data_IF_376839695245
#
_entry.id   IF_376839695245
#
_cell.length_a   1.000
_cell.length_b   1.000
_cell.length_c   1.000
_cell.angle_alpha   90.00
_cell.angle_beta   90.00
_cell.angle_gamma   90.00
#
_symmetry.space_group_name_H-M   'P 1'
#
loop_
_entity.id
_entity.type
_entity.pdbx_description
1 polymer ?
#
# COMPACT_ATOMS: atom_id res chain seq x y z
N UNK A 1 23.72 -25.74 9.22
CA UNK A 1 21.85 -24.96 9.40
C UNK A 1 22.29 -24.02 10.00
N UNK A 2 22.66 -23.43 10.98
CA UNK A 2 22.94 -22.04 11.83
C UNK A 2 23.47 -21.37 10.67
N UNK A 3 24.53 -21.70 10.52
CA UNK A 3 25.20 -20.30 9.54
C UNK A 3 24.80 -19.22 8.29
N UNK A 4 23.63 -20.66 7.69
CA UNK A 4 23.58 -20.02 6.15
C UNK A 4 22.28 -18.64 6.44
N UNK A 5 21.74 -18.93 8.05
CA UNK A 5 21.14 -17.70 8.92
C UNK A 5 21.65 -16.37 8.98
N UNK A 6 22.59 -16.66 9.57
CA UNK A 6 23.86 -15.68 9.72
C UNK A 6 23.78 -14.58 8.64
N UNK A 7 24.25 -15.19 7.19
CA UNK A 7 24.45 -14.08 5.97
C UNK A 7 23.30 -13.76 5.81
N UNK A 8 21.97 -14.51 5.78
CA UNK A 8 20.78 -14.27 5.65
C UNK A 8 20.39 -12.94 6.23
N UNK A 9 21.14 -12.85 7.54
CA UNK A 9 20.68 -12.04 8.46
C UNK A 9 21.07 -10.85 8.51
N UNK A 10 22.73 -11.05 8.24
CA UNK A 10 23.63 -9.92 7.82
C UNK A 10 22.73 -8.84 6.23
N UNK A 11 22.27 -9.64 5.39
CA UNK A 11 21.88 -9.47 4.31
C UNK A 11 20.82 -8.86 4.70
N UNK A 12 19.90 -9.37 5.48
CA UNK A 12 18.48 -8.80 6.31
C UNK A 12 18.24 -7.97 6.58
N UNK A 13 19.79 -7.78 7.32
CA UNK A 13 19.77 -6.83 8.73
C UNK A 13 19.93 -5.31 7.23
N UNK A 14 20.63 -5.26 6.09
CA UNK A 14 21.05 -4.24 5.27
C UNK A 14 19.40 -3.96 4.43
N UNK A 15 18.41 -5.33 4.50
CA UNK A 15 17.34 -5.22 3.58
C UNK A 15 16.19 -4.70 5.25
N UNK A 16 16.03 -5.17 6.20
CA UNK A 16 15.10 -4.73 7.40
C UNK A 16 15.38 -3.19 7.37
N UNK A 17 16.89 -2.38 7.66
CA UNK A 17 16.69 -0.69 7.22
C UNK A 17 16.23 -0.41 6.10
N UNK A 18 15.98 -1.08 4.96
CA UNK A 18 15.24 -0.61 3.99
C UNK A 18 14.26 -1.29 2.75
N UNK A 19 13.59 -1.89 4.00
CA UNK A 19 11.98 -2.20 3.45
C UNK A 19 11.10 -2.20 4.41
N UNK A 20 10.64 -0.11 3.59
CA UNK A 20 9.67 0.33 4.52
C UNK A 20 9.53 0.82 6.02
N UNK A 21 9.32 2.11 5.97
CA UNK A 21 8.54 2.81 7.39
C UNK A 21 7.44 2.17 7.51
N UNK A 22 7.38 0.47 7.98
CA UNK A 22 5.84 0.56 8.51
C UNK A 22 6.24 0.29 10.46
N UNK A 23 5.46 1.17 11.07
CA UNK A 23 5.12 0.82 12.61
C UNK A 23 5.45 -0.26 12.83
N UNK A 24 6.55 -0.38 13.69
CA UNK A 24 6.30 -1.78 14.97
C UNK A 24 6.70 -1.09 16.11
N UNK A 25 5.55 -1.07 16.72
CA UNK A 25 5.49 -0.38 18.34
C UNK A 25 6.45 -1.53 19.48
N UNK A 26 7.47 -1.46 19.39
CA UNK A 26 8.18 -2.20 20.87
C UNK A 26 8.74 -0.79 21.71
N UNK A 27 8.70 -0.25 22.81
CA UNK A 27 9.35 0.21 24.08
C UNK A 27 10.33 1.46 24.20
N UNK A 28 9.42 2.50 24.63
CA UNK A 28 9.91 3.64 25.27
C UNK A 28 11.72 3.63 25.59
N UNK A 29 12.62 3.67 24.84
CA UNK A 29 13.55 4.71 25.44
C UNK A 29 13.78 5.93 24.78
N UNK A 30 14.04 7.01 25.36
CA UNK A 30 14.52 8.07 25.46
C UNK A 30 14.99 8.20 24.27
N UNK A 31 13.99 8.85 23.28
CA UNK A 31 14.37 9.49 21.64
C UNK A 31 15.49 10.99 22.41
N UNK A 32 16.83 10.60 22.34
CA UNK A 32 17.99 11.55 22.29
C UNK A 32 18.30 11.77 21.07
N UNK A 33 18.25 12.68 20.62
CA UNK A 33 19.26 13.55 19.45
C UNK A 33 19.72 12.34 17.91
N UNK A 34 18.55 12.34 17.51
CA UNK A 34 19.32 11.70 15.75
C UNK A 34 19.97 12.92 15.33
N UNK A 35 21.27 12.71 15.91
CA UNK A 35 22.29 13.67 14.57
C UNK A 35 21.97 12.81 13.42
N UNK A 36 21.79 13.73 12.19
CA UNK A 36 21.69 12.92 10.58
C UNK A 36 23.19 12.45 10.34
N UNK A 37 23.35 11.38 10.52
CA UNK A 37 24.43 10.38 10.39
C UNK A 37 24.34 9.93 9.00
N UNK A 38 24.94 9.62 8.09
CA UNK A 38 24.69 9.21 6.68
C UNK A 38 24.24 7.45 6.97
N UNK A 39 23.52 6.95 6.21
CA UNK A 39 23.76 5.49 6.17
C UNK A 39 24.93 4.79 6.17
N UNK A 40 25.86 5.09 4.86
CA UNK A 40 26.80 4.75 4.95
C UNK A 40 28.03 4.88 5.57
N UNK A 41 27.68 6.00 6.54
CA UNK A 41 28.96 6.27 8.04
C UNK A 41 28.43 5.09 8.91
N UNK A 42 26.94 4.88 9.13
CA UNK A 42 26.71 4.25 10.23
C UNK A 42 27.41 2.46 9.54
N UNK A 43 27.02 2.08 8.55
CA UNK A 43 27.59 0.75 7.54
C UNK A 43 28.87 1.02 7.94
N UNK A 44 29.61 1.83 7.29
CA UNK A 44 31.20 1.97 7.90
C UNK A 44 31.45 1.58 9.17
N UNK A 45 31.15 2.56 9.87
CA UNK A 45 31.23 2.37 11.95
C UNK A 45 30.84 1.03 11.68
N UNK A 46 29.40 0.37 11.80
CA UNK A 46 29.18 -1.11 12.65
C UNK A 46 29.26 -1.85 11.78
N UNK A 47 30.10 -1.86 10.51
CA UNK A 47 30.59 -2.84 9.36
C UNK A 47 31.38 -4.03 10.47
N UNK A 48 30.59 -5.12 10.20
CA UNK A 48 31.47 -6.20 11.83
C UNK A 48 32.18 -6.53 11.22
N UNK A 49 33.66 -6.16 11.63
CA UNK A 49 34.86 -7.18 11.65
C UNK A 49 34.97 -8.81 11.23
N UNK A 50 34.15 -9.11 10.32
CA UNK A 50 34.23 -10.62 10.37
C UNK A 50 35.64 -11.30 10.13
N UNK A 51 35.80 -12.27 10.71
CA UNK A 51 36.65 -13.01 11.06
C UNK A 51 37.18 -13.64 9.65
N UNK A 52 38.28 -13.51 8.79
CA UNK A 52 38.76 -14.14 8.16
C UNK A 52 38.33 -15.29 7.53
N UNK A 53 37.98 -16.17 8.54
CA UNK A 53 37.39 -17.44 8.18
C UNK A 53 36.20 -17.43 8.08
N UNK A 54 35.19 -16.55 8.21
CA UNK A 54 33.73 -17.09 8.42
C UNK A 54 33.50 -15.84 6.57
N UNK A 55 34.68 -15.20 6.56
CA UNK A 55 34.75 -14.40 4.86
C UNK A 55 34.95 -15.59 4.08
N UNK A 56 35.79 -16.60 4.50
CA UNK A 56 36.52 -17.66 3.40
C UNK A 56 35.50 -18.83 3.85
N UNK A 57 34.31 -18.50 4.51
CA UNK A 57 33.61 -19.63 4.57
C UNK A 57 33.14 -20.31 2.98
N UNK A 58 34.15 -21.75 2.75
CA UNK A 58 33.60 -22.33 1.71
C UNK A 58 33.88 -21.95 0.31
N UNK A 59 35.02 -21.11 0.74
CA UNK A 59 35.66 -20.66 -0.75
C UNK A 59 37.00 -21.50 -0.97
N UNK A 60 37.51 -21.37 -1.88
CA UNK A 60 38.35 -22.66 -2.33
C UNK A 60 39.60 -21.80 -2.46
N UNK A 61 40.80 -22.08 -1.54
CA UNK A 61 42.10 -21.93 -1.18
C UNK A 61 43.07 -22.60 -2.35
N UNK A 62 43.58 -22.07 -2.61
CA UNK A 62 45.04 -21.98 -3.64
C UNK A 62 46.36 -21.75 -2.75
N UNK A 63 47.59 -22.46 -3.92
CA UNK A 63 48.77 -22.11 -3.20
C UNK A 63 48.86 -20.34 -3.49
N UNK A 64 49.87 -19.95 -2.81
CA UNK A 64 50.44 -18.38 -2.77
C UNK A 64 49.12 -17.34 -2.49
N UNK A 65 48.49 -17.54 -1.15
CA UNK A 65 48.18 -16.56 -1.28
C UNK A 65 46.80 -16.42 -2.06
N UNK A 66 46.41 -17.22 -3.03
CA UNK A 66 45.33 -17.44 -3.60
C UNK A 66 43.96 -17.70 -3.34
N UNK A 67 42.64 -17.23 -4.04
CA UNK A 67 41.41 -17.82 -3.45
C UNK A 67 40.32 -17.40 -4.73
N UNK A 68 39.37 -18.37 -4.77
CA UNK A 68 38.31 -18.62 -5.89
C UNK A 68 37.48 -19.29 -4.95
N UNK A 69 36.06 -18.75 -5.88
CA UNK A 69 34.66 -19.15 -5.34
C UNK A 69 34.18 -18.83 -4.34
N UNK A 70 34.73 -17.28 -3.72
CA UNK A 70 34.28 -16.71 -2.73
C UNK A 70 32.75 -16.68 -1.91
N UNK A 71 32.18 -17.77 -1.49
CA UNK A 71 30.93 -17.95 -1.33
C UNK A 71 30.26 -16.52 -1.02
N UNK A 72 31.09 -15.00 -0.34
CA UNK A 72 29.97 -14.46 0.35
C UNK A 72 29.78 -13.60 -0.67
N UNK A 73 31.03 -13.12 -1.48
CA UNK A 73 31.23 -11.97 -2.45
C UNK A 73 29.95 -12.67 -3.24
N UNK A 74 29.59 -13.66 -3.38
CA UNK A 74 28.42 -14.10 -4.46
C UNK A 74 27.19 -14.07 -4.49
N UNK A 75 27.07 -14.27 -2.87
CA UNK A 75 26.03 -13.54 -1.92
C UNK A 75 26.06 -12.04 -2.19
N UNK A 76 26.47 -11.14 -1.85
CA UNK A 76 26.32 -9.91 -2.05
C UNK A 76 26.33 -9.42 -3.55
N UNK A 77 26.85 -10.03 -4.48
CA UNK A 77 26.49 -9.58 -5.89
C UNK A 77 25.10 -9.99 -6.24
N UNK A 78 24.74 -11.00 -5.77
CA UNK A 78 22.61 -11.45 -6.07
C UNK A 78 22.07 -10.54 -5.22
N UNK A 79 22.34 -10.07 -3.95
CA UNK A 79 21.92 -8.89 -3.24
C UNK A 79 21.79 -7.68 -4.20
N UNK A 80 22.80 -7.35 -4.39
CA UNK A 80 23.17 -5.96 -5.56
C UNK A 80 22.56 -6.30 -6.42
N UNK A 81 22.38 -7.49 -7.44
CA UNK A 81 21.59 -7.96 -8.23
C UNK A 81 19.90 -7.44 -8.21
N UNK A 82 19.25 -8.04 -7.17
CA UNK A 82 18.43 -7.96 -6.32
C UNK A 82 17.51 -6.30 -6.29
N UNK A 83 18.29 -5.93 -6.04
CA UNK A 83 18.45 -4.28 -5.13
C UNK A 83 18.51 -3.34 -6.73
N UNK A 84 19.24 -4.04 -7.35
CA UNK A 84 19.29 -2.61 -8.90
C UNK A 84 17.87 -3.25 -9.45
N UNK A 85 17.46 -4.15 -9.51
CA UNK A 85 16.20 -4.48 -9.95
C UNK A 85 15.24 -4.35 -9.27
N UNK A 86 14.82 -4.28 -8.39
CA UNK A 86 13.70 -3.51 -7.77
C UNK A 86 13.61 -1.98 -7.80
N UNK A 87 15.09 -1.79 -6.86
CA UNK A 87 15.82 0.03 -7.77
C UNK A 87 15.82 0.82 -9.07
N UNK A 88 15.47 -0.60 -10.16
CA UNK A 88 15.88 -0.06 -11.83
C UNK A 88 16.85 0.49 -11.93
N UNK A 89 17.99 0.04 -11.01
CA UNK A 89 19.27 0.88 -11.59
C UNK A 89 19.94 -0.35 -12.61
N UNK A 90 20.07 0.18 -13.60
CA UNK A 90 21.57 -0.43 -15.03
C UNK A 90 22.72 -1.10 -13.97
N UNK A 91 23.34 -2.73 -14.01
CA UNK A 91 24.50 -3.07 -13.70
C UNK A 91 25.39 -3.36 -14.79
N UNK A 92 26.54 -2.87 -14.40
CA UNK A 92 27.41 -3.19 -15.42
C UNK A 92 27.58 -4.76 -15.84
N UNK A 93 27.79 -5.23 -17.04
CA UNK A 93 27.62 -6.71 -17.26
C UNK A 93 28.53 -7.36 -16.50
N UNK A 94 29.72 -7.34 -15.81
CA UNK A 94 30.36 -7.63 -15.40
C UNK A 94 29.55 -7.90 -13.97
N UNK A 95 28.75 -7.37 -13.15
CA UNK A 95 28.51 -7.59 -11.92
C UNK A 95 26.88 -8.38 -12.09
N UNK A 96 26.70 -8.83 -13.44
CA UNK A 96 25.40 -9.44 -13.81
C UNK A 96 25.44 -11.39 -13.34
N UNK A 97 26.66 -11.68 -13.30
CA UNK A 97 27.32 -13.14 -12.93
C UNK A 97 28.20 -13.01 -12.15
N UNK A 98 27.84 -13.96 -11.19
CA UNK A 98 29.27 -14.18 -10.42
C UNK A 98 30.28 -15.31 -11.36
N UNK A 99 31.55 -14.73 -11.33
CA UNK A 99 32.68 -15.86 -12.00
C UNK A 99 33.32 -16.46 -10.94
N UNK A 100 33.02 -17.67 -11.14
CA UNK A 100 33.69 -18.75 -10.17
C UNK A 100 35.23 -19.05 -10.44
N UNK A 101 35.54 -18.77 -11.76
CA UNK A 101 36.68 -19.30 -12.31
C UNK A 101 37.49 -18.08 -11.79
N UNK A 102 37.21 -16.96 -11.51
CA UNK A 102 38.46 -15.60 -11.00
C UNK A 102 38.64 -15.66 -9.63
N UNK A 103 40.30 -15.68 -9.97
CA UNK A 103 41.13 -16.31 -8.87
C UNK A 103 41.58 -14.49 -7.79
N UNK A 104 41.10 -14.22 -7.23
CA UNK A 104 42.03 -13.25 -6.47
C UNK A 104 43.34 -13.42 -5.17
N UNK A 105 43.54 -12.24 -4.70
CA UNK A 105 44.60 -12.26 -2.90
C UNK A 105 43.80 -12.52 -2.35
N UNK A 106 43.75 -13.38 -1.60
CA UNK A 106 43.57 -13.56 -0.26
C UNK A 106 43.31 -12.55 0.75
N UNK A 107 44.09 -11.45 1.03
CA UNK A 107 44.25 -10.00 1.47
C UNK A 107 43.35 -9.28 0.72
N UNK A 108 42.52 -9.66 -0.49
CA UNK A 108 42.05 -8.64 -1.17
C UNK A 108 40.24 -8.93 -0.60
N UNK A 109 39.89 -9.72 -0.24
CA UNK A 109 38.55 -10.53 0.04
C UNK A 109 37.93 -9.76 0.80
N UNK A 110 37.91 -9.34 2.16
CA UNK A 110 37.72 -8.56 3.20
C UNK A 110 37.48 -6.86 1.98
N UNK A 111 38.05 -6.19 2.02
CA UNK A 111 38.11 -5.05 0.76
C UNK A 111 36.85 -4.95 0.23
N UNK A 112 36.97 -6.05 -0.62
CA UNK A 112 35.81 -6.29 -2.32
C UNK A 112 34.92 -6.06 -1.66
N UNK A 113 34.14 -7.13 -0.36
CA UNK A 113 33.41 -7.79 0.16
C UNK A 113 32.44 -6.11 0.58
N UNK A 114 33.13 -5.26 1.96
CA UNK A 114 33.23 -4.07 1.91
C UNK A 114 32.64 -3.07 0.78
N UNK A 115 33.42 -3.15 -0.12
CA UNK A 115 33.30 -2.18 -1.33
C UNK A 115 31.63 -2.43 -2.34
N UNK A 116 31.15 -3.87 -2.09
CA UNK A 116 30.43 -3.82 -2.44
C UNK A 116 29.04 -3.66 -1.26
N UNK A 117 29.29 -3.99 -0.55
CA UNK A 117 28.10 -3.83 0.58
C UNK A 117 27.65 -1.87 0.18
N UNK A 118 29.35 -1.84 0.55
CA UNK A 118 29.32 0.39 0.35
C UNK A 118 28.09 0.24 -0.87
N UNK A 119 28.69 -0.06 -1.90
CA UNK A 119 27.86 -0.30 -3.13
C UNK A 119 26.80 -0.12 -3.03
N UNK A 120 25.81 -1.21 -2.59
CA UNK A 120 24.57 -1.17 -2.47
C UNK A 120 23.76 -0.25 -1.53
N UNK A 121 24.48 -0.06 -0.62
CA UNK A 121 23.79 1.29 0.42
C UNK A 121 23.87 2.41 -0.37
N UNK A 122 24.43 2.99 -1.04
CA UNK A 122 24.77 3.91 -2.14
C UNK A 122 23.73 4.07 -3.03
N UNK A 123 23.65 3.13 -4.05
CA UNK A 123 22.40 3.08 -4.94
C UNK A 123 21.13 2.82 -4.02
N UNK A 124 20.87 2.53 -2.93
CA UNK A 124 19.74 3.17 -2.16
C UNK A 124 19.16 4.18 -2.13
N UNK A 125 20.52 4.55 -1.36
CA UNK A 125 20.04 6.35 -1.19
C UNK A 125 20.35 6.93 -2.57
N UNK A 126 20.83 6.74 -3.49
CA UNK A 126 20.71 7.31 -4.97
C UNK A 126 19.07 7.32 -5.22
N UNK A 127 18.39 5.59 -5.28
CA UNK A 127 16.66 6.07 -5.22
C UNK A 127 15.93 6.30 -4.30
N UNK A 128 16.61 7.17 -3.16
CA UNK A 128 15.90 7.64 -2.26
C UNK A 128 15.72 8.57 -1.77
N UNK A 129 16.93 9.60 -1.62
CA UNK A 129 17.19 11.03 -1.71
C UNK A 129 17.26 11.66 -2.80
N UNK A 130 17.87 11.27 -3.80
CA UNK A 130 18.17 12.02 -5.10
C UNK A 130 17.19 12.18 -5.92
N UNK A 131 16.22 11.44 -5.90
CA UNK A 131 14.91 11.41 -7.14
C UNK A 131 14.39 12.73 -7.46
N UNK A 132 14.82 13.80 -6.93
CA UNK A 132 14.33 15.21 -7.13
C UNK A 132 15.25 16.03 -8.04
N UNK A 133 17.05 15.42 -7.97
CA UNK A 133 17.89 16.18 -8.71
C UNK A 133 18.05 16.01 -9.89
N UNK A 134 18.78 16.92 -10.31
CA UNK A 134 19.02 16.85 -12.19
C UNK A 134 19.58 15.32 -12.12
N UNK A 135 19.55 15.25 -13.81
CA UNK A 135 20.19 13.78 -14.51
C UNK A 135 21.17 13.73 -14.30
N UNK A 136 22.05 14.85 -14.27
CA UNK A 136 23.57 14.72 -13.91
C UNK A 136 24.41 14.41 -12.88
N UNK A 137 23.37 14.23 -11.58
CA UNK A 137 23.40 13.50 -10.42
C UNK A 137 23.70 12.23 -10.35
N UNK A 138 22.21 11.59 -11.03
CA UNK A 138 21.96 10.44 -11.65
C UNK A 138 23.20 9.78 -12.62
N UNK A 139 23.70 10.83 -13.84
CA UNK A 139 24.41 9.98 -14.13
C UNK A 139 25.60 10.23 -13.54
N UNK A 140 26.34 10.81 -12.68
CA UNK A 140 27.57 10.81 -11.87
C UNK A 140 27.38 9.48 -11.11
N UNK A 141 26.35 9.45 -10.27
CA UNK A 141 26.32 8.20 -9.26
C UNK A 141 26.60 6.80 -9.80
N UNK A 142 25.60 6.60 -11.30
CA UNK A 142 26.04 5.63 -12.09
C UNK A 142 27.55 5.06 -12.40
N UNK A 143 27.97 6.81 -12.40
CA UNK A 143 29.58 6.29 -13.00
C UNK A 143 30.61 5.47 -11.74
N UNK A 144 30.14 6.49 -10.53
CA UNK A 144 30.82 5.60 -9.50
C UNK A 144 30.60 4.61 -9.13
N UNK A 145 29.30 4.45 -9.52
CA UNK A 145 28.65 2.53 -8.76
C UNK A 145 29.49 1.48 -9.99
N UNK A 146 29.62 2.38 -11.33
CA UNK A 146 30.22 1.30 -12.16
C UNK A 146 31.78 1.00 -12.07
N UNK A 147 32.48 2.16 -11.48
CA UNK A 147 34.02 1.96 -11.01
C UNK A 147 33.87 1.41 -9.62
N UNK A 148 33.06 1.82 -8.82
CA UNK A 148 33.09 0.66 -7.49
C UNK A 148 33.37 -0.86 -7.92
N UNK A 149 32.29 -1.52 -8.61
CA UNK A 149 31.90 -2.41 -8.72
C UNK A 149 33.05 -3.15 -9.69
N UNK A 150 33.39 -2.09 -10.84
CA UNK A 150 34.13 -3.10 -11.52
C UNK A 150 35.62 -3.33 -10.94
N UNK A 151 35.87 -2.84 -10.09
CA UNK A 151 37.02 -2.24 -9.26
C UNK A 151 36.65 -3.59 -8.17
N UNK A 152 36.10 -3.90 -7.42
CA UNK A 152 35.54 -5.27 -6.63
C UNK A 152 35.70 -6.38 -7.44
N UNK A 153 35.43 -6.23 -8.52
CA UNK A 153 35.26 -7.53 -9.49
C UNK A 153 36.84 -7.63 -10.21
N UNK A 154 37.59 -6.96 -10.14
CA UNK A 154 38.49 -6.65 -11.04
C UNK A 154 39.95 -8.00 -10.03
N UNK A 155 40.39 -8.63 -10.60
CA UNK A 155 41.64 -9.72 -9.88
C UNK A 155 42.88 -8.94 -9.52
N UNK A 156 43.00 -8.37 -10.59
CA UNK A 156 44.30 -7.44 -10.52
C UNK A 156 44.13 -6.45 -9.59
N UNK A 157 43.19 -5.68 -9.36
CA UNK A 157 43.01 -4.58 -8.43
C UNK A 157 43.80 -4.85 -7.10
N UNK A 158 44.55 -3.86 -6.83
CA UNK A 158 45.28 -3.87 -5.74
C UNK A 158 44.57 -3.47 -4.09
N UNK A 159 44.98 -3.78 -2.94
CA UNK A 159 44.35 -3.67 -1.59
C UNK A 159 43.88 -2.44 -1.64
N UNK A 160 44.59 -1.12 -1.67
CA UNK A 160 45.20 0.04 -1.59
C UNK A 160 44.13 0.72 -3.06
N UNK A 161 43.99 0.13 -4.47
CA UNK A 161 42.51 0.65 -5.03
C UNK A 161 41.58 0.91 -4.78
N UNK A 162 41.12 -1.03 -3.92
CA UNK A 162 39.68 -0.94 -3.47
C UNK A 162 39.51 -0.10 -2.64
N UNK A 163 40.54 0.13 -1.47
CA UNK A 163 39.81 1.02 -0.10
C UNK A 163 40.23 2.36 -0.74
N UNK A 164 40.90 2.68 -1.68
CA UNK A 164 40.27 4.32 -2.06
C UNK A 164 38.68 4.61 -2.95
N UNK A 165 38.40 3.11 -3.70
CA UNK A 165 36.99 3.18 -4.47
C UNK A 165 35.64 3.37 -2.88
N UNK A 166 36.07 2.36 -1.75
CA UNK A 166 35.41 2.95 -0.40
C UNK A 166 35.37 4.32 -0.32
N UNK A 167 36.66 4.79 0.17
CA UNK A 167 36.75 6.45 0.53
C UNK A 167 35.97 6.72 -0.27
N UNK A 168 35.89 6.48 -1.57
CA UNK A 168 35.30 7.76 -2.95
C UNK A 168 33.74 7.16 -2.87
N UNK A 169 33.15 6.05 -2.82
CA UNK A 169 31.75 6.12 -2.83
C UNK A 169 31.08 6.29 -1.67
N UNK A 170 31.79 6.26 -0.25
CA UNK A 170 31.62 6.65 0.77
C UNK A 170 31.15 8.24 0.64
N UNK A 171 32.22 9.40 0.35
CA UNK A 171 31.97 10.64 -0.03
C UNK A 171 31.05 11.11 -0.94
N UNK A 172 31.33 10.82 -2.03
CA UNK A 172 30.57 10.99 -3.08
C UNK A 172 29.15 11.48 -3.06
N UNK A 173 28.23 11.52 -1.97
CA UNK A 173 27.11 11.22 -1.51
C UNK A 173 26.81 12.94 -1.26
N UNK A 174 27.80 13.29 -0.51
CA UNK A 174 27.51 14.98 -0.04
C UNK A 174 28.33 15.43 -1.19
N UNK A 175 28.61 15.24 -2.26
CA UNK A 175 28.79 16.44 -3.50
C UNK A 175 27.61 15.83 -4.37
N UNK A 176 26.65 14.88 -4.10
CA UNK A 176 25.46 14.77 -5.33
C UNK A 176 24.78 15.39 -4.51
N UNK A 177 24.14 15.29 -3.30
CA UNK A 177 23.09 15.69 -2.64
C UNK A 177 23.08 17.21 -2.92
N UNK A 178 24.33 18.18 -2.88
CA UNK A 178 24.69 19.35 -2.98
C UNK A 178 24.32 19.68 -5.01
N UNK A 179 24.43 18.80 -5.46
CA UNK A 179 23.84 19.13 -6.94
C UNK A 179 22.71 20.01 -6.93
N UNK A 180 21.87 20.80 -8.02
CA UNK A 180 20.43 21.32 -8.05
C UNK A 180 19.78 20.24 -7.98
N UNK A 181 18.12 20.74 -7.49
CA UNK A 181 17.34 19.77 -7.91
C UNK A 181 16.64 20.23 -8.88
N UNK A 182 15.77 19.44 -9.86
CA UNK A 182 15.03 19.89 -11.30
C UNK A 182 13.86 20.63 -10.78
N UNK A 183 13.74 21.81 -11.82
CA UNK A 183 12.99 23.16 -11.33
C UNK A 183 11.97 22.25 -12.63
N UNK A 184 10.80 23.22 -12.62
CA UNK A 184 8.93 23.26 -13.21
C UNK A 184 9.71 22.84 -14.75
N UNK A 185 10.60 23.50 -15.68
CA UNK A 185 10.35 23.21 -16.95
C UNK A 185 11.79 22.71 -17.13
N UNK A 186 12.54 21.89 -16.30
CA UNK A 186 13.18 20.59 -16.95
C UNK A 186 12.27 19.47 -17.01
N UNK A 187 13.08 18.68 -17.96
CA UNK A 187 12.47 17.38 -18.13
C UNK A 187 12.76 16.16 -16.92
N UNK A 188 11.32 15.27 -16.67
CA UNK A 188 11.23 14.63 -15.86
C UNK A 188 12.20 13.39 -15.92
N UNK A 189 13.00 13.42 -15.05
CA UNK A 189 13.72 11.92 -15.12
C UNK A 189 13.10 10.83 -15.23
N UNK A 190 13.88 9.83 -15.07
CA UNK A 190 13.51 8.57 -15.21
C UNK A 190 12.69 7.87 -13.35
N UNK A 191 13.54 8.21 -12.86
CA UNK A 191 13.50 8.24 -11.26
C UNK A 191 12.26 9.33 -10.49
N UNK A 192 11.90 10.10 -11.17
CA UNK A 192 10.37 10.76 -10.94
C UNK A 192 9.50 9.92 -11.45
N UNK A 193 9.63 9.67 -12.43
CA UNK A 193 8.72 8.94 -13.52
C UNK A 193 8.28 7.82 -12.92
N UNK A 194 9.21 7.19 -11.95
CA UNK A 194 9.19 6.05 -11.61
C UNK A 194 8.20 6.30 -9.88
N UNK A 195 8.49 7.45 -9.27
CA UNK A 195 7.17 7.38 -8.16
C UNK A 195 6.04 7.96 -8.48
N UNK A 196 6.23 8.20 -9.94
CA UNK A 196 4.70 8.35 -10.57
C UNK A 196 4.13 6.70 -10.75
N UNK A 197 4.89 6.38 -11.60
CA UNK A 197 4.12 4.81 -12.40
C UNK A 197 3.65 4.07 -11.27
N UNK A 198 4.08 4.27 -9.86
CA UNK A 198 4.20 3.35 -8.45
C UNK A 198 2.55 4.13 -8.18
N UNK A 199 2.03 5.01 -8.50
CA UNK A 199 0.80 5.43 -8.33
C UNK A 199 -0.15 5.48 -9.03
N UNK A 200 0.77 5.22 -10.56
CA UNK A 200 -0.25 4.97 -11.83
C UNK A 200 -0.42 3.33 -11.98
N UNK A 201 0.34 2.06 -11.22
CA UNK A 201 -0.05 1.11 -10.73
C UNK A 201 -1.15 1.05 -9.90
N UNK A 202 -0.79 1.45 -8.83
CA UNK A 202 -2.02 1.38 -8.02
C UNK A 202 -3.15 2.09 -7.69
N UNK A 203 -3.64 2.83 -8.50
CA UNK A 203 -4.50 3.41 -9.88
C UNK A 203 -5.08 2.01 -10.84
N UNK A 204 -4.26 1.25 -11.27
CA UNK A 204 -5.01 0.44 -12.10
C UNK A 204 -5.24 -0.99 -11.33
N UNK A 205 -4.66 -1.24 -10.10
CA UNK A 205 -5.03 -2.04 -8.99
C UNK A 205 -6.55 -1.60 -8.26
N UNK A 206 -6.66 -0.03 -8.15
CA UNK A 206 -7.96 0.23 -7.72
C UNK A 206 -9.05 -0.05 -8.59
N UNK A 207 -8.95 -0.53 -10.15
CA UNK A 207 -10.42 -0.82 -11.59
C UNK A 207 -10.78 -2.00 -11.10
N UNK A 208 -9.79 -2.83 -10.49
CA UNK A 208 -10.04 -4.29 -10.55
C UNK A 208 -11.02 -4.88 -9.21
N UNK A 209 -10.67 -4.16 -7.62
CA UNK A 209 -10.99 -4.18 -6.95
C UNK A 209 -12.27 -3.49 -6.61
N UNK A 210 -13.36 -4.17 -6.08
CA UNK A 210 -14.47 -3.81 -5.24
C UNK A 210 -14.34 -2.77 -3.69
N UNK A 211 -15.37 -1.52 -3.81
CA UNK A 211 -15.02 -0.73 -2.40
C UNK A 211 -15.46 -1.84 -1.41
N UNK A 212 -15.13 -1.94 0.00
CA UNK A 212 -15.50 -2.14 1.01
C UNK A 212 -15.34 -0.98 2.38
N UNK A 213 -16.01 -0.82 3.06
CA UNK A 213 -15.75 0.22 4.04
C UNK A 213 -14.99 -0.19 5.16
N UNK A 214 -14.66 -1.46 5.25
CA UNK A 214 -13.43 -1.58 5.93
C UNK A 214 -11.84 -1.46 5.54
N UNK A 215 -11.99 -1.03 4.05
CA UNK A 215 -10.64 -0.36 3.30
C UNK A 215 -9.55 -2.11 3.27
N UNK A 216 -10.18 -2.91 3.52
CA UNK A 216 -9.49 -4.10 3.29
C UNK A 216 -9.44 -4.45 1.87
N UNK A 217 -10.78 -3.85 0.98
CA UNK A 217 -10.44 -3.92 -0.24
C UNK A 217 -11.09 -2.28 -0.65
N UNK A 218 -10.44 -1.88 -1.82
CA UNK A 218 -10.27 -0.45 -2.43
C UNK A 218 -10.26 -0.51 -3.35
N UNK A 219 -11.71 -0.06 -4.60
CA UNK A 219 -11.80 -0.38 -5.32
C UNK A 219 -13.00 0.56 -5.99
N UNK A 220 -13.16 0.55 -7.54
CA UNK A 220 -14.54 1.11 -8.26
C UNK A 220 -14.97 0.07 -9.09
N UNK A 221 -14.87 -1.46 -9.14
CA UNK A 221 -15.43 -2.15 -9.80
C UNK A 221 -16.97 -2.45 -9.54
N UNK A 222 -17.55 -2.19 -8.67
CA UNK A 222 -18.82 -1.80 -7.87
C UNK A 222 -19.65 -0.36 -8.63
N UNK A 223 -18.93 0.29 -8.92
CA UNK A 223 -19.36 1.39 -9.61
C UNK A 223 -20.37 1.71 -10.66
N UNK A 224 -21.01 2.77 -10.59
CA UNK A 224 -21.34 2.74 -11.82
C UNK A 224 -20.72 2.49 -13.32
N UNK A 225 -21.35 1.66 -14.11
CA UNK A 225 -20.15 2.17 -15.57
C UNK A 225 -19.75 3.18 -16.40
N UNK A 226 -20.59 4.08 -16.37
CA UNK A 226 -20.03 5.09 -16.79
C UNK A 226 -18.94 5.58 -15.80
N UNK A 227 -18.30 6.07 -14.73
CA UNK A 227 -17.91 6.16 -13.85
C UNK A 227 -16.64 5.23 -14.04
N UNK A 228 -16.93 3.94 -13.92
CA UNK A 228 -15.41 2.82 -14.52
C UNK A 228 -14.72 3.00 -15.66
N UNK A 229 -15.96 3.53 -17.12
CA UNK A 229 -15.30 3.61 -17.83
C UNK A 229 -14.38 5.11 -18.22
N UNK A 230 -14.89 5.50 -17.58
CA UNK A 230 -14.00 7.43 -17.86
C UNK A 230 -13.17 7.30 -16.56
N UNK A 231 -13.04 6.92 -15.86
CA UNK A 231 -11.80 6.58 -14.57
C UNK A 231 -10.76 5.45 -16.03
N UNK A 232 -11.44 4.72 -16.74
CA UNK A 232 -10.64 4.08 -17.22
C UNK A 232 -9.55 4.30 -18.62
N UNK A 233 -10.46 5.28 -19.15
CA UNK A 233 -9.92 6.39 -19.95
C UNK A 233 -8.78 6.92 -19.84
N UNK A 234 -9.31 7.97 -18.37
CA UNK A 234 -8.62 8.53 -18.20
C UNK A 234 -6.84 8.09 -17.49
N UNK A 235 -6.97 7.02 -17.10
CA UNK A 235 -6.42 6.63 -16.67
C UNK A 235 -4.85 6.01 -17.74
N UNK A 236 -5.91 5.39 -19.06
CA UNK A 236 -4.89 5.07 -20.15
C UNK A 236 -4.36 6.43 -20.81
N UNK A 237 -5.00 7.36 -20.87
CA UNK A 237 -4.83 8.62 -21.56
C UNK A 237 -3.56 9.08 -20.67
N UNK A 238 -3.95 9.70 -19.54
CA UNK A 238 -2.50 9.51 -18.36
C UNK A 238 -1.01 8.97 -18.44
N UNK A 239 -1.64 7.41 -18.56
CA UNK A 239 -0.49 6.61 -18.57
C UNK A 239 0.40 6.90 -20.16
N UNK A 240 -0.57 7.14 -21.13
CA UNK A 240 0.16 7.61 -22.74
C UNK A 240 0.82 8.78 -22.68
N UNK A 241 0.52 9.90 -21.87
CA UNK A 241 1.63 11.03 -22.01
C UNK A 241 2.20 11.18 -20.68
N UNK A 242 2.46 10.34 -19.50
CA UNK A 242 4.13 10.33 -18.84
C UNK A 242 5.10 8.98 -19.79
N UNK A 243 4.52 8.55 -20.78
CA UNK A 243 5.50 7.45 -21.21
C UNK A 243 6.35 8.76 -22.42
N UNK A 244 5.89 9.70 -22.83
CA UNK A 244 6.25 10.74 -23.45
C UNK A 244 7.45 11.47 -22.74
N UNK A 245 8.62 12.01 -23.46
CA UNK A 245 9.18 13.24 -23.16
C UNK A 245 8.36 13.78 -22.27
N UNK A 246 8.20 14.66 -20.82
CA UNK A 246 7.52 15.23 -20.19
C UNK A 246 8.33 16.67 -19.57
N UNK A 247 7.62 17.59 -19.43
CA UNK A 247 8.13 18.39 -18.02
C UNK A 247 8.00 17.82 -16.38
N UNK A 248 8.60 18.45 -15.48
CA UNK A 248 8.60 18.38 -14.32
C UNK A 248 6.92 18.69 -14.29
N UNK A 249 6.71 20.06 -13.88
CA UNK A 249 5.54 20.75 -13.88
C UNK A 249 4.22 19.45 -14.69
N UNK A 250 4.32 19.14 -15.86
CA UNK A 250 3.31 18.63 -16.99
C UNK A 250 3.19 17.09 -15.61
N UNK A 251 4.22 16.61 -15.20
CA UNK A 251 4.18 15.11 -14.65
C UNK A 251 3.51 15.40 -13.35
N UNK A 252 3.72 16.20 -12.56
CA UNK A 252 2.88 16.97 -11.41
C UNK A 252 1.24 17.26 -11.51
N UNK A 253 1.32 17.80 -12.64
CA UNK A 253 -0.41 18.17 -12.86
C UNK A 253 -0.87 16.72 -13.54
N UNK A 254 -0.21 15.65 -14.19
CA UNK A 254 -0.73 14.73 -14.34
C UNK A 254 -1.03 13.40 -13.16
N UNK A 255 -0.13 13.65 -11.96
CA UNK A 255 -0.30 13.37 -10.46
C UNK A 255 -1.71 13.50 -10.53
N UNK A 256 -2.00 15.05 -9.65
CA UNK A 256 -3.30 15.38 -9.62
C UNK A 256 -4.24 14.87 -10.32
N UNK A 257 -4.27 14.81 -11.39
CA UNK A 257 -5.27 14.13 -12.67
C UNK A 257 -5.38 13.01 -12.00
N UNK A 258 -4.52 11.82 -12.06
CA UNK A 258 -4.64 10.33 -11.46
C UNK A 258 -5.46 10.75 -10.56
N UNK A 259 -5.26 11.37 -8.80
CA UNK A 259 -5.04 11.14 -7.66
C UNK A 259 -6.96 11.51 -7.63
N UNK A 260 -7.12 12.89 -8.45
CA UNK A 260 -8.33 13.53 -8.24
C UNK A 260 -9.14 12.55 -9.15
N UNK A 261 -9.13 11.89 -10.23
CA UNK A 261 -9.83 11.21 -10.59
C UNK A 261 -10.30 9.79 -9.92
N UNK A 262 -9.35 9.13 -9.08
CA UNK A 262 -9.71 7.76 -8.59
C UNK A 262 -10.34 8.26 -7.15
N UNK A 263 -9.82 9.44 -6.67
CA UNK A 263 -11.10 9.81 -5.43
C UNK A 263 -12.18 10.39 -5.76
N UNK A 264 -12.48 10.81 -6.38
CA UNK A 264 -14.06 10.97 -7.11
C UNK A 264 -14.89 9.91 -7.30
N UNK A 265 -14.10 8.98 -7.77
CA UNK A 265 -14.54 7.69 -9.07
C UNK A 265 -14.92 6.91 -7.48
N UNK A 266 -14.11 7.09 -6.00
CA UNK A 266 -14.53 6.17 -4.93
C UNK A 266 -15.47 7.11 -4.12
N UNK A 267 -15.98 8.29 -4.17
CA UNK A 267 -16.30 8.96 -3.45
C UNK A 267 -18.21 9.03 -4.19
N UNK A 268 -18.22 8.42 -5.59
CA UNK A 268 -19.28 8.54 -6.22
C UNK A 268 -20.31 7.36 -5.85
N UNK A 269 -21.82 7.89 -5.28
CA UNK A 269 -23.05 7.23 -5.05
C UNK A 269 -22.92 6.02 -5.99
N UNK A 270 -23.68 4.94 -5.53
CA UNK A 270 -23.84 3.72 -5.77
C UNK A 270 -22.88 2.82 -6.04
N UNK A 271 -22.68 1.98 -5.06
CA UNK A 271 -22.05 0.67 -4.80
C UNK A 271 -22.73 -0.33 -5.05
N UNK A 272 -22.53 -1.27 -6.05
CA UNK A 272 -23.07 -2.49 -6.50
C UNK A 272 -22.45 -3.42 -5.79
N UNK A 273 -23.03 -4.40 -5.23
CA UNK A 273 -22.47 -5.39 -4.37
C UNK A 273 -21.60 -6.20 -5.11
N UNK A 274 -20.57 -6.78 -4.54
CA UNK A 274 -19.21 -8.08 -4.90
C UNK A 274 -19.79 -9.20 -4.78
N UNK A 275 -19.87 -9.67 -5.67
CA UNK A 275 -19.96 -11.16 -6.35
C UNK A 275 -19.92 -12.11 -5.12
N UNK A 276 -18.87 -12.03 -4.22
CA UNK A 276 -18.47 -12.67 -3.18
C UNK A 276 -18.82 -12.24 -2.04
N UNK A 277 -19.18 -10.82 -1.77
CA UNK A 277 -20.59 -10.93 -0.95
C UNK A 277 -21.51 -11.52 -1.17
N UNK A 278 -22.16 -11.43 -2.39
CA UNK A 278 -23.50 -12.08 -2.56
C UNK A 278 -23.64 -13.21 -2.06
N UNK A 279 -22.48 -14.14 -2.49
CA UNK A 279 -22.40 -15.56 -2.44
C UNK A 279 -22.20 -15.74 -0.96
N UNK A 280 -21.00 -15.55 -0.47
CA UNK A 280 -20.66 -15.27 1.19
C UNK A 280 -22.19 -15.01 2.15
N UNK A 281 -22.97 -13.92 1.97
CA UNK A 281 -24.01 -13.82 2.16
C UNK A 281 -25.45 -13.63 2.19
N UNK A 282 -25.89 -13.22 0.48
CA UNK A 282 -26.97 -13.08 0.62
C UNK A 282 -27.58 -14.56 -0.13
N UNK A 283 -26.55 -15.46 -0.62
CA UNK A 283 -26.97 -16.86 -1.32
C UNK A 283 -27.12 -17.83 -0.35
N UNK A 284 -26.00 -17.91 1.07
CA UNK A 284 -26.60 -18.47 2.20
C UNK A 284 -27.78 -18.40 3.27
N UNK A 285 -28.13 -16.80 3.00
CA UNK A 285 -29.41 -16.74 3.86
C UNK A 285 -30.53 -17.02 3.01
N UNK A 286 -30.32 -17.14 1.30
CA UNK A 286 -31.92 -17.63 0.45
C UNK A 286 -31.66 -19.27 1.09
N UNK A 287 -30.65 -20.00 1.28
CA UNK A 287 -30.38 -21.21 1.09
C UNK A 287 -30.70 -21.46 3.14
N UNK A 288 -30.89 -20.81 3.56
CA UNK A 288 -31.47 -21.26 5.16
C UNK A 288 -32.62 -21.02 5.33
N UNK A 289 -33.15 -20.25 4.40
CA UNK A 289 -34.44 -19.98 4.26
C UNK A 289 -35.49 -20.69 3.43
N UNK A 290 -34.95 -20.98 2.33
CA UNK A 290 -35.28 -22.82 1.47
C UNK A 290 -34.96 -23.91 1.99
N UNK A 291 -34.60 -24.29 3.19
CA UNK A 291 -34.46 -25.18 4.27
C UNK A 291 -35.41 -25.07 5.30
N UNK A 292 -35.54 -23.84 5.58
CA UNK A 292 -36.83 -23.62 6.67
C UNK A 292 -38.11 -23.96 5.71
N UNK A 293 -38.41 -23.50 4.80
CA UNK A 293 -39.40 -23.20 3.70
C UNK A 293 -39.74 -24.91 3.75
N UNK A 294 -38.71 -25.89 3.09
CA UNK A 294 -39.22 -27.11 2.91
C UNK A 294 -39.28 -28.24 4.45
N UNK A 295 -38.63 -27.99 5.33
CA UNK A 295 -39.37 -28.50 6.48
C UNK A 295 -40.62 -27.92 7.43
N UNK A 296 -41.19 -27.01 7.16
CA UNK A 296 -42.57 -26.20 7.44
C UNK A 296 -43.30 -26.59 6.25
N UNK A 297 -42.71 -27.22 5.13
CA UNK A 297 -44.07 -26.89 4.21
C UNK A 297 -44.88 -27.92 4.38
N UNK A 298 -45.17 -28.81 5.33
CA UNK A 298 -46.21 -30.34 5.31
C UNK A 298 -47.54 -28.94 6.28
N UNK A 299 -46.89 -28.57 7.15
CA UNK A 299 -47.88 -27.71 8.11
C UNK A 299 -47.91 -26.35 7.53
N UNK A 300 -48.18 -26.05 6.50
CA UNK A 300 -48.22 -24.31 6.09
C UNK A 300 -49.78 -24.32 5.38
N UNK A 301 -50.19 -23.52 5.45
CA UNK A 301 -51.44 -23.28 4.25
C UNK A 301 -51.43 -23.18 2.78
N UNK A 302 -52.47 -23.76 2.17
CA UNK A 302 -51.99 -23.73 0.64
C UNK A 302 -51.88 -22.18 0.09
N UNK A 303 -52.24 -21.31 0.91
CA UNK A 303 -52.06 -19.45 0.71
C UNK A 303 -50.70 -19.10 1.18
N UNK A 304 -50.08 -19.68 2.33
CA UNK A 304 -49.31 -19.18 3.32
C UNK A 304 -47.92 -20.22 2.34
N UNK A 305 -48.36 -21.21 1.60
CA UNK A 305 -46.82 -21.45 0.78
C UNK A 305 -46.57 -20.81 -0.48
N UNK A 306 -48.06 -20.31 -1.26
CA UNK A 306 -48.06 -19.72 -1.80
C UNK A 306 -47.63 -18.21 -1.81
N UNK A 307 -47.94 -17.32 -0.80
CA UNK A 307 -46.63 -15.93 -0.70
C UNK A 307 -45.39 -16.59 0.01
N UNK A 308 -45.25 -17.69 0.60
CA UNK A 308 -43.61 -17.88 0.44
C UNK A 308 -43.03 -17.52 -0.08
N UNK A 309 -43.56 -18.79 -1.42
CA UNK A 309 -42.49 -19.03 -2.72
C UNK A 309 -42.93 -17.62 -3.05
N UNK A 310 -43.53 -16.53 -3.25
CA UNK A 310 -43.64 -15.44 -3.88
C UNK A 310 -42.38 -13.97 -3.21
N UNK A 311 -42.40 -14.22 -2.16
CA UNK A 311 -41.36 -13.56 -1.38
C UNK A 311 -40.24 -13.92 -1.46
N UNK A 312 -40.02 -15.35 -1.60
CA UNK A 312 -38.80 -16.21 -1.70
C UNK A 312 -38.13 -16.05 -3.34
N UNK A 313 -39.23 -15.78 -3.75
CA UNK A 313 -39.08 -15.64 -5.47
C UNK A 313 -38.20 -14.29 -5.71
N UNK A 314 -39.07 -12.90 -5.01
CA UNK A 314 -38.98 -11.63 -5.00
C UNK A 314 -37.47 -11.26 -4.59
N UNK A 315 -36.70 -12.23 -3.46
CA UNK A 315 -35.65 -11.98 -2.75
C UNK A 315 -34.71 -12.54 -3.74
N UNK A 316 -34.59 -13.48 -4.55
CA UNK A 316 -34.29 -14.40 -5.64
C UNK A 316 -33.69 -13.90 -6.89
N UNK A 317 -34.69 -13.06 -7.26
CA UNK A 317 -34.64 -12.19 -8.52
C UNK A 317 -33.85 -10.41 -8.11
N UNK A 318 -34.43 -9.82 -7.06
CA UNK A 318 -33.19 -9.26 -6.60
C UNK A 318 -32.00 -9.51 -6.71
N UNK A 319 -31.45 -10.61 -6.29
CA UNK A 319 -30.24 -10.98 -5.93
C UNK A 319 -29.69 -11.49 -7.35
N UNK A 320 -30.64 -11.89 -8.13
CA UNK A 320 -30.22 -12.27 -9.48
C UNK A 320 -29.74 -10.77 -10.97
N UNK A 321 -30.42 -9.71 -10.30
CA UNK A 321 -30.58 -8.29 -11.04
C UNK A 321 -28.43 -8.02 -10.84
N UNK A 322 -28.71 -7.81 -12.45
CA UNK A 322 -26.74 -7.59 -12.56
C UNK A 322 -26.14 -6.17 -11.78
N UNK A 323 -27.15 -5.50 -11.44
CA UNK A 323 -26.61 -4.13 -10.81
C UNK A 323 -27.31 -4.04 -9.35
N UNK A 324 -27.19 -4.90 -8.52
CA UNK A 324 -28.09 -4.47 -7.03
C UNK A 324 -26.70 -4.27 -6.10
N UNK A 325 -27.65 -3.07 -5.07
CA UNK A 325 -26.75 -2.92 -4.58
C UNK A 325 -26.35 -3.42 -3.46
N UNK A 326 -25.95 -3.13 -2.40
CA UNK A 326 -25.45 -4.09 -0.97
C UNK A 326 -27.05 -3.95 0.09
N UNK A 327 -27.59 -2.98 -0.11
CA UNK A 327 -28.57 -2.48 0.49
C UNK A 327 -30.05 -2.96 0.28
N UNK A 328 -30.41 -3.12 -1.43
CA UNK A 328 -31.43 -3.57 -1.49
C UNK A 328 -31.61 -4.93 -2.25
N UNK A 329 -29.99 -5.69 -2.23
CA UNK A 329 -29.83 -7.24 -1.64
C UNK A 329 -30.49 -7.45 -0.21
N UNK A 330 -29.55 -6.93 0.55
CA UNK A 330 -30.14 -6.70 1.95
C UNK A 330 -31.51 -6.90 2.15
N UNK A 331 -32.38 -5.56 2.11
CA UNK A 331 -33.85 -5.77 2.12
C UNK A 331 -34.62 -6.73 1.62
N UNK A 332 -34.57 -7.16 0.18
CA UNK A 332 -34.85 -8.33 -0.12
C UNK A 332 -35.10 -9.23 0.90
N UNK A 333 -33.82 -9.89 1.91
CA UNK A 333 -33.18 -10.99 3.02
C UNK A 333 -34.23 -10.32 3.82
N UNK A 334 -34.46 -9.33 4.19
CA UNK A 334 -35.15 -8.57 5.58
C UNK A 334 -36.69 -9.01 5.53
N UNK A 335 -37.07 -8.57 4.21
CA UNK A 335 -38.74 -8.58 4.03
C UNK A 335 -38.70 -9.94 4.19
N UNK A 336 -38.18 -11.07 4.11
CA UNK A 336 -38.49 -12.24 3.83
C UNK A 336 -38.34 -12.88 5.07
N UNK A 337 -36.97 -12.20 5.75
CA UNK A 337 -37.16 -13.03 7.02
C UNK A 337 -38.65 -12.43 8.42
N UNK A 338 -38.57 -11.01 8.03
CA UNK A 338 -40.06 -10.55 8.24
C UNK A 338 -41.42 -11.56 8.79
N UNK A 339 -41.51 -11.94 6.89
CA UNK A 339 -42.65 -12.93 6.95
C UNK A 339 -42.36 -14.01 7.12
N UNK A 340 -40.93 -14.62 7.62
CA UNK A 340 -41.06 -15.94 8.03
C UNK A 340 -40.99 -15.65 9.50
N UNK A 341 -40.95 -14.90 10.22
CA UNK A 341 -41.01 -14.42 11.26
C UNK A 341 -42.92 -14.39 11.91
N UNK A 342 -43.43 -13.50 11.21
CA UNK A 342 -45.19 -13.59 10.86
C UNK A 342 -45.23 -15.41 10.69
N UNK A 343 -44.97 -15.88 9.95
CA UNK A 343 -45.52 -17.07 10.19
C UNK A 343 -45.16 -18.57 11.15
N UNK A 344 -44.48 -17.68 11.87
CA UNK A 344 -43.70 -18.97 12.79
C UNK A 344 -44.84 -18.16 13.94
N UNK A 345 -45.04 -16.98 14.25
CA UNK A 345 -45.92 -16.24 15.30
C UNK A 345 -47.68 -17.01 14.40
N UNK A 346 -47.69 -17.19 13.70
CA UNK A 346 -49.07 -18.11 13.46
C UNK A 346 -49.51 -19.27 13.63
N UNK A 347 -47.79 -19.81 13.46
CA UNK A 347 -47.35 -21.69 13.89
C UNK A 347 -46.49 -21.94 14.49
N UNK A 348 -46.58 -21.18 16.12
CA UNK A 348 -44.98 -21.86 17.45
C UNK A 348 -45.18 -23.14 16.98
N UNK A 349 -46.21 -24.12 17.26
CA UNK A 349 -45.41 -25.46 17.26
C UNK A 349 -44.95 -26.09 16.38
N UNK A 350 -45.62 -25.69 15.19
CA UNK A 350 -45.31 -26.44 13.95
C UNK A 350 -43.49 -26.35 13.70
N UNK A 351 -43.49 -24.73 13.75
CA UNK A 351 -42.30 -24.54 13.68
C UNK A 351 -40.97 -24.85 14.57
N UNK A 352 -41.60 -25.18 15.98
CA UNK A 352 -40.57 -25.20 16.62
C UNK A 352 -39.99 -26.82 16.07
N UNK A 353 -41.04 -27.44 16.07
CA UNK A 353 -41.24 -29.15 15.88
C UNK A 353 -40.34 -29.46 14.62
N UNK A 354 -40.80 -28.86 13.77
CA UNK A 354 -40.26 -29.01 12.20
C UNK A 354 -38.21 -28.40 12.21
N UNK A 355 -37.90 -27.64 13.25
CA UNK A 355 -36.65 -26.76 13.32
C UNK A 355 -35.97 -27.67 14.33
N UNK A 356 -36.93 -28.01 15.47
CA UNK A 356 -36.36 -29.25 16.42
C UNK A 356 -35.14 -27.63 17.73
N UNK A 357 -36.06 -26.57 17.61
CA UNK A 357 -36.33 -25.51 18.52
C UNK A 357 -36.37 -26.22 19.84
N UNK A 358 -35.97 -26.21 20.91
CA UNK A 358 -36.08 -26.04 22.26
C UNK A 358 -37.08 -25.14 22.82
N UNK A 359 -38.11 -25.58 23.50
CA UNK A 359 -39.14 -24.74 23.58
C UNK A 359 -38.66 -23.19 23.71
N UNK A 360 -39.62 -22.14 22.87
CA UNK A 360 -38.95 -20.84 22.79
C UNK A 360 -38.11 -20.00 21.86
N UNK A 361 -36.81 -21.24 21.84
CA UNK A 361 -35.60 -20.45 21.06
C UNK A 361 -36.04 -19.97 19.83
N UNK A 362 -35.54 -18.97 19.92
CA UNK A 362 -35.91 -17.93 18.49
C UNK A 362 -34.87 -18.43 17.13
N UNK A 363 -35.63 -18.21 16.43
CA UNK A 363 -34.96 -18.00 14.49
C UNK A 363 -33.69 -17.40 15.06
N UNK A 364 -32.80 -17.22 15.14
CA UNK A 364 -31.52 -15.93 15.33
C UNK A 364 -30.96 -16.33 14.08
N UNK A 365 -31.51 -15.10 13.11
CA UNK A 365 -31.21 -14.55 12.52
C UNK A 365 -29.89 -13.98 12.25
N UNK A 366 -28.54 -14.66 12.05
CA UNK A 366 -27.20 -14.51 11.84
C UNK A 366 -27.19 -12.47 11.29
N UNK A 367 -26.80 -11.39 11.78
CA UNK A 367 -26.71 -10.02 11.31
C UNK A 367 -25.66 -10.55 10.06
N UNK A 368 -25.51 -9.57 9.31
CA UNK A 368 -24.51 -9.50 8.50
C UNK A 368 -24.17 -8.02 7.93
N UNK A 369 -23.23 -7.39 7.87
CA UNK A 369 -22.86 -6.38 7.66
C UNK A 369 -23.17 -5.98 6.12
N UNK A 370 -24.06 -4.61 5.85
CA UNK A 370 -24.17 -4.10 4.83
C UNK A 370 -23.21 -3.02 4.88
N UNK A 371 -22.65 -3.06 3.49
CA UNK A 371 -22.10 -1.84 3.16
C UNK A 371 -22.84 -0.95 3.14
N UNK A 372 -22.40 0.33 3.07
CA UNK A 372 -22.64 1.88 2.91
C UNK A 372 -22.99 1.95 1.78
N UNK A 373 -24.30 2.50 0.74
CA UNK A 373 -24.00 3.15 -0.30
C UNK A 373 -23.42 4.26 -0.63
N UNK A 374 -23.49 5.11 -0.05
CA UNK A 374 -22.18 6.22 0.12
C UNK A 374 -21.14 5.78 0.88
N UNK A 375 -20.03 6.18 0.11
CA UNK A 375 -18.89 6.11 0.80
C UNK A 375 -18.40 7.25 1.51
N UNK A 376 -17.55 6.57 2.36
CA UNK A 376 -17.36 7.24 3.99
C UNK A 376 -16.12 8.41 3.09
N UNK A 377 -16.33 9.83 3.12
CA UNK A 377 -14.94 10.60 2.76
C UNK A 377 -13.93 10.40 3.94
N UNK A 378 -14.03 10.25 5.16
CA UNK A 378 -12.82 10.30 6.32
C UNK A 378 -11.95 9.01 5.95
N UNK A 379 -13.12 7.38 5.47
CA UNK A 379 -12.43 6.33 5.29
C UNK A 379 -11.51 6.34 4.46
N UNK A 380 -11.83 7.12 3.24
CA UNK A 380 -11.03 7.39 1.62
C UNK A 380 -9.86 8.03 1.91
N UNK A 381 -10.12 9.49 2.92
CA UNK A 381 -8.87 10.16 3.34
C UNK A 381 -7.91 9.34 4.12
N UNK A 382 -8.02 8.33 4.79
CA UNK A 382 -6.95 7.17 4.89
C UNK A 382 -6.08 6.72 4.01
N UNK A 383 -6.57 6.58 2.69
CA UNK A 383 -5.90 5.74 1.73
C UNK A 383 -4.25 6.78 1.36
N UNK A 384 -3.16 6.33 2.03
CA UNK A 384 -1.93 7.41 2.14
C UNK A 384 -1.92 7.54 1.00
N UNK A 385 -2.03 6.85 0.00
CA UNK A 385 -1.10 7.22 -2.06
C UNK A 385 -2.23 7.63 -2.44
N UNK A 386 -3.78 8.19 -2.35
CA UNK A 386 -4.56 8.92 -2.94
C UNK A 386 -4.45 10.49 -2.26
N UNK A 387 -4.62 10.41 -0.86
CA UNK A 387 -4.26 11.50 -0.59
C UNK A 387 -3.14 12.28 -0.04
N UNK A 388 -1.87 12.01 -0.29
CA UNK A 388 -0.49 11.80 -0.26
C UNK A 388 -0.24 12.45 -1.16
N UNK A 389 0.77 13.50 -1.50
CA UNK A 389 0.99 14.18 -3.27
C UNK A 389 2.24 12.85 -3.25
N UNK A 390 2.44 12.84 -4.45
CA UNK A 390 3.22 11.35 -4.85
C UNK A 390 4.70 12.15 -4.99
N UNK A 391 5.50 13.52 -5.08
CA UNK A 391 5.96 14.61 -4.87
C UNK A 391 6.56 15.03 -3.49
N UNK A 392 7.37 14.42 -2.57
CA UNK A 392 7.22 15.65 -1.43
C UNK A 392 7.71 16.93 -1.77
N UNK A 393 7.93 17.76 -2.85
CA UNK A 393 9.30 19.46 -3.27
C UNK A 393 7.67 19.69 -4.21
N UNK A 394 7.13 21.12 -3.61
CA UNK A 394 7.41 21.61 -5.10
C UNK A 394 8.45 22.48 -5.71
N UNK A 395 8.80 21.93 -7.27
CA UNK A 395 9.56 22.68 -8.08
C UNK A 395 9.34 23.72 -8.05
N UNK A 396 10.63 24.94 -8.36
CA UNK A 396 10.90 25.61 -8.47
C UNK A 396 10.63 26.49 -10.15
N UNK A 397 9.81 27.33 -9.98
CA UNK A 397 8.84 27.67 -11.02
C UNK A 397 7.83 27.03 -11.48
N UNK A 398 7.42 26.21 -10.41
CA UNK A 398 5.76 25.72 -10.68
C UNK A 398 4.83 26.81 -10.90
N UNK A 399 4.22 26.63 -12.29
CA UNK A 399 3.37 27.33 -11.68
C UNK A 399 1.48 26.36 -12.15
N UNK A 400 0.71 26.07 -11.54
CA UNK A 400 -0.43 24.88 -12.37
C UNK A 400 -0.34 25.92 -13.53
N UNK A 401 -1.35 24.95 -14.53
CA UNK A 401 -2.31 25.67 -16.08
C UNK A 401 -3.46 25.76 -15.23
N UNK A 402 -3.30 27.21 -15.99
CA UNK A 402 -5.02 27.47 -15.76
C UNK A 402 -5.94 26.68 -16.61
N UNK A 403 -5.46 25.46 -17.28
CA UNK A 403 -6.90 24.49 -17.73
C UNK A 403 -7.75 23.85 -16.66
N UNK A 404 -8.63 23.43 -17.40
CA UNK A 404 -10.11 23.17 -16.28
C UNK A 404 -9.93 21.63 -16.81
N UNK A 405 -8.75 20.95 -16.94
CA UNK A 405 -8.66 19.46 -17.25
C UNK A 405 -8.00 18.50 -16.50
N UNK A 406 -8.93 18.76 -15.09
CA UNK A 406 -8.55 17.66 -13.85
C UNK A 406 -10.15 17.44 -13.59
N UNK A 407 -10.54 16.16 -13.22
CA UNK A 407 -11.79 15.62 -12.89
C UNK A 407 -12.01 15.65 -11.36
N UNK A 408 -12.93 16.56 -11.65
CA UNK A 408 -13.41 16.81 -10.07
C UNK A 408 -15.11 15.99 -9.70
N UNK A 409 -15.42 16.00 -10.80
CA UNK A 409 -16.48 14.90 -10.11
C UNK A 409 -17.33 14.46 -11.11
N UNK A 410 -18.12 12.86 -10.99
CA UNK A 410 -18.58 11.80 -11.82
C UNK A 410 -19.96 12.18 -12.02
N UNK A 411 -20.56 13.25 -11.98
CA UNK A 411 -22.15 13.91 -11.93
C UNK A 411 -22.57 12.88 -11.67
N UNK A 412 -23.57 13.08 -10.16
CA UNK A 412 -24.41 11.90 -9.70
C UNK A 412 -25.56 12.03 -10.17
N UNK A 413 -25.68 10.75 -10.74
CA UNK A 413 -26.96 10.69 -11.76
C UNK A 413 -27.03 11.35 -13.11
N UNK A 414 -26.03 12.35 -13.56
CA UNK A 414 -26.30 13.04 -14.52
C UNK A 414 -25.03 12.34 -15.93
N UNK A 415 -24.06 11.13 -15.72
CA UNK A 415 -23.61 10.81 -16.53
C UNK A 415 -22.43 11.73 -16.90
N UNK A 416 -22.13 12.72 -16.47
CA UNK A 416 -21.21 13.95 -16.85
C UNK A 416 -20.24 14.20 -16.17
N UNK A 417 -19.31 14.77 -16.87
CA UNK A 417 -17.73 14.34 -15.98
C UNK A 417 -17.92 16.06 -15.83
N UNK A 418 -17.49 16.28 -14.31
CA UNK A 418 -17.33 17.93 -13.62
C UNK A 418 -15.85 18.24 -13.79
N UNK A 419 -15.48 18.77 -14.51
CA UNK A 419 -13.78 19.72 -14.73
C UNK A 419 -13.55 20.63 -14.02
N UNK A 420 -12.69 20.43 -13.21
CA UNK A 420 -11.65 21.66 -12.73
C UNK A 420 -10.47 21.85 -12.55
N UNK A 421 -9.95 22.95 -12.22
CA UNK A 421 -8.37 23.15 -11.98
C UNK A 421 -7.63 22.40 -10.80
N UNK A 422 -6.04 22.71 -11.08
CA UNK A 422 -5.32 22.26 -10.27
C UNK A 422 -5.74 23.01 -9.10
N UNK A 423 -6.20 23.96 -8.49
CA UNK A 423 -6.66 24.47 -7.44
C UNK A 423 -7.70 23.93 -6.98
N UNK A 424 -8.75 23.48 -7.60
CA UNK A 424 -9.88 23.23 -7.68
C UNK A 424 -9.51 21.45 -6.27
N UNK A 425 -9.03 21.07 -7.10
CA UNK A 425 -8.19 19.44 -6.95
C UNK A 425 -7.27 19.72 -5.28
N UNK A 426 -6.40 20.38 -5.46
CA UNK A 426 -5.70 20.68 -3.88
C UNK A 426 -7.04 21.28 -3.02
N UNK A 427 -8.09 21.64 -3.20
CA UNK A 427 -8.91 22.43 -2.03
C UNK A 427 -9.38 21.01 -1.67
N UNK A 428 -10.23 19.89 -2.74
CA UNK A 428 -11.14 19.19 -2.42
C UNK A 428 -10.26 18.11 -1.59
N UNK A 429 -8.83 17.78 -1.79
CA UNK A 429 -7.95 17.03 -1.13
C UNK A 429 -8.39 17.44 0.13
N UNK A 430 -7.60 18.85 0.33
CA UNK A 430 -7.38 19.42 1.99
C UNK A 430 -8.64 19.20 2.27
N UNK A 431 -10.29 19.55 2.18
CA UNK A 431 -10.84 19.53 2.64
C UNK A 431 -11.41 17.90 3.08
N UNK A 432 -10.87 16.84 1.68
CA UNK A 432 -11.38 15.52 2.25
C UNK A 432 -10.04 15.29 3.72
N UNK A 433 -8.58 15.49 3.54
CA UNK A 433 -7.94 15.62 4.31
C UNK A 433 -8.54 15.70 6.07
N UNK A 434 -9.44 17.15 6.14
CA UNK A 434 -10.26 17.93 7.30
C UNK A 434 -10.95 16.68 7.14
N UNK A 435 -11.48 15.88 7.01
CA UNK A 435 -12.67 15.33 7.03
C UNK A 435 -12.27 14.07 8.10
N UNK A 436 -10.70 13.60 7.81
CA UNK A 436 -10.34 12.39 8.87
C UNK A 436 -9.97 13.42 10.56
N UNK A 437 -9.95 14.59 10.07
CA UNK A 437 -9.56 15.00 12.17
C UNK A 437 -10.99 15.13 12.49
N UNK A 438 -12.14 14.84 11.57
CA UNK A 438 -13.38 15.06 12.60
C UNK A 438 -14.23 13.81 12.76
N UNK A 439 -13.57 12.91 12.76
CA UNK A 439 -13.52 11.16 13.31
C UNK A 439 -12.41 10.80 14.66
N UNK A 440 -11.68 12.23 14.97
CA UNK A 440 -11.52 11.64 16.51
C UNK A 440 -12.78 11.92 17.68
N UNK A 441 -13.57 10.77 17.78
CA UNK A 441 -14.64 10.87 18.67
C UNK A 441 -14.07 11.77 19.80
N UNK A 442 -13.73 12.84 20.09
CA UNK A 442 -14.20 13.27 21.14
C UNK A 442 -14.81 12.84 22.08
N UNK A 443 -14.23 11.76 22.48
CA UNK A 443 -14.88 11.37 23.95
C UNK A 443 -13.95 13.17 24.89
N UNK A 444 -15.11 13.65 24.88
CA UNK A 444 -14.53 15.14 25.32
C UNK A 444 -13.92 14.44 26.62
N UNK A 445 -12.22 15.38 27.30
CA UNK A 445 -12.10 15.16 28.08
C UNK A 445 -13.45 15.30 29.45
N UNK A 446 -13.17 13.83 29.93
CA UNK A 446 -14.02 14.21 31.14
C UNK A 446 -13.04 14.35 32.20
N UNK A 447 -13.58 15.86 32.40
CA UNK A 447 -12.96 16.83 33.26
C UNK A 447 -12.96 15.82 34.60
N UNK A 448 -11.89 15.61 34.92
CA UNK A 448 -11.47 14.60 36.03
C UNK A 448 -11.94 16.06 37.12
N UNK A 449 -13.49 16.07 37.53
CA UNK A 449 -13.45 16.45 38.68
C UNK A 449 -12.80 15.92 40.05
N UNK A 450 -11.91 16.80 40.57
CA UNK A 450 -10.87 16.40 41.63
C UNK A 450 -12.49 16.14 42.67
N UNK A 451 -12.87 14.82 42.87
CA UNK A 451 -13.54 14.65 44.32
C UNK A 451 -12.87 14.80 45.66
N UNK A 452 -13.06 15.89 45.82
CA UNK A 452 -12.76 16.15 47.15
C UNK A 452 -13.41 15.29 48.35
N UNK A 453 -13.18 14.80 48.70
CA UNK A 453 -13.17 14.29 49.64
C UNK A 453 -13.66 14.58 50.64
N UNK A 454 -15.32 15.20 50.75
CA UNK A 454 -15.34 15.81 52.49
C UNK A 454 -16.27 14.26 53.48
N UNK A 455 -15.35 14.01 54.66
CA UNK A 455 -15.89 13.14 55.38
C UNK A 455 -17.04 13.94 56.77
N UNK A 456 -18.31 13.85 55.72
CA UNK A 456 -19.28 14.34 56.42
C UNK A 456 -20.50 14.15 56.98
N UNK A 457 -20.91 13.46 57.55
CA UNK A 457 -22.83 13.52 57.95
C UNK A 457 -23.84 13.59 57.04
N UNK A 458 -24.42 13.01 56.33
CA UNK A 458 -25.89 13.19 55.96
C UNK A 458 -27.25 13.61 57.38
N UNK A 459 -27.49 15.05 56.97
CA UNK A 459 -28.29 15.41 57.79
C UNK A 459 -29.31 15.96 57.40
N UNK A 460 -30.40 15.59 57.07
CA UNK A 460 -31.12 15.75 57.20
C UNK A 460 -32.44 16.89 57.87
N UNK A 461 -33.11 17.92 57.11
CA UNK A 461 -34.26 18.54 58.05
C UNK A 461 -35.21 18.66 57.24
N UNK A 462 -36.16 17.95 58.57
CA UNK A 462 -37.72 18.40 57.77
C UNK A 462 -38.09 19.09 58.71
N UNK A 463 -38.65 20.30 57.96
CA UNK A 463 -39.60 21.34 57.65
C UNK A 463 -40.21 21.32 56.62
#
# INVERSE_FOLDING_TARGET
>A
MKKKIAAMALAAAILANVISPTIASADNEEVTDMGQYSLIEEYEKNFPQMSQEDELEGATLLENNQVKNVPLMKAYQEDLITLAEDRSFDLPPAAQKFNAETIYDLDSIAPRIKLLGLTGIFIHRCSTELVYKVQAAHSKAAGEVAVAIITALNPFASVDEIEQACERISNVMDELVQMPDLTADDFATIYLKRVFNKSLSDARRLQNNYYRDDLSEVGVKGKREFVRNSLRKEIDDISRESRKQIQVKNLIELDARLKSSCIQALLEEDIYASPKWLSGTIDKQLNEMRTIRSKTNRYLSNEDKANFDKELRKATDVRRARDVSYQRAAEGIYILRDYITDLREKYPEEFESALALRDGEAITWREFNVQSQTPDPARIAKILWLNNPSFDFLPDGFNPSDNNDIIVGFGHDTDEIEYGSYETYTYNRDRLRASEETIVPDFGEEESEEAEVDDGYLIFDFN
#
